data_IF_568063202243
#
_entry.id   IF_568063202243
#
_cell.length_a   1.000
_cell.length_b   1.000
_cell.length_c   1.000
_cell.angle_alpha   90.00
_cell.angle_beta   90.00
_cell.angle_gamma   90.00
#
_symmetry.space_group_name_H-M   'P 1'
#
loop_
_entity.id
_entity.type
_entity.pdbx_description
1 polymer ?
#
# COMPACT_ATOMS: atom_id res chain seq x y z
N UNK A 1 24.77 15.32 -19.56
CA UNK A 1 23.91 14.12 -18.78
C UNK A 1 24.15 12.71 -18.41
N UNK A 2 23.62 12.37 -17.61
CA UNK A 2 23.66 11.27 -17.08
C UNK A 2 23.22 9.92 -18.00
N UNK A 3 23.67 9.03 -18.19
CA UNK A 3 23.40 7.72 -18.41
C UNK A 3 22.18 7.23 -17.68
N UNK A 4 22.17 7.41 -16.75
CA UNK A 4 21.29 7.22 -16.24
C UNK A 4 19.64 7.78 -16.58
N UNK A 5 19.58 8.92 -16.93
CA UNK A 5 18.79 9.28 -17.63
C UNK A 5 18.37 8.48 -18.81
N UNK A 6 18.87 8.30 -19.75
CA UNK A 6 18.53 7.69 -20.75
C UNK A 6 17.99 6.33 -20.44
N UNK A 7 18.81 5.32 -19.36
CA UNK A 7 18.10 4.32 -18.91
C UNK A 7 16.44 4.44 -18.81
N UNK A 8 16.07 5.27 -17.67
CA UNK A 8 15.04 5.42 -17.17
C UNK A 8 14.18 5.76 -18.12
N UNK A 9 13.93 6.41 -19.18
CA UNK A 9 13.16 6.75 -19.91
C UNK A 9 12.73 5.65 -21.03
N UNK A 10 13.92 4.84 -21.51
CA UNK A 10 13.48 3.63 -21.93
C UNK A 10 12.86 2.70 -21.20
N UNK A 11 12.96 2.33 -20.15
CA UNK A 11 12.36 1.07 -19.25
C UNK A 11 11.24 1.87 -18.56
N UNK A 12 10.85 3.45 -18.19
CA UNK A 12 9.51 3.30 -17.40
C UNK A 12 9.88 3.19 -16.32
N UNK A 13 11.57 2.38 -15.74
CA UNK A 13 11.45 2.95 -13.88
C UNK A 13 11.76 3.95 -13.68
N UNK A 14 12.11 5.07 -13.91
CA UNK A 14 12.21 6.24 -13.09
C UNK A 14 11.30 7.20 -11.98
N UNK A 15 9.90 5.93 -12.49
CA UNK A 15 9.04 6.27 -11.00
C UNK A 15 9.47 5.36 -9.55
N UNK A 16 9.89 4.22 -9.95
CA UNK A 16 10.62 3.18 -9.55
C UNK A 16 12.19 3.84 -8.22
N UNK A 17 12.72 4.67 -8.81
CA UNK A 17 13.71 5.51 -8.26
C UNK A 17 13.72 6.91 -7.81
N UNK A 18 12.47 7.45 -8.09
CA UNK A 18 11.81 8.71 -7.23
C UNK A 18 11.74 8.80 -6.00
N UNK A 19 12.53 10.25 -5.24
CA UNK A 19 12.50 9.80 -3.47
C UNK A 19 11.07 11.00 -3.53
N UNK A 20 9.82 10.07 -2.88
CA UNK A 20 8.94 10.54 -2.74
C UNK A 20 9.49 11.15 -1.19
N UNK A 21 8.13 12.35 -0.95
CA UNK A 21 8.52 12.94 0.77
C UNK A 21 7.61 12.17 1.46
N UNK A 22 6.90 11.29 1.28
CA UNK A 22 6.63 10.20 1.94
C UNK A 22 6.71 9.41 1.32
N UNK A 23 7.16 7.83 2.43
CA UNK A 23 7.35 6.93 1.76
C UNK A 23 7.18 5.62 2.52
N UNK A 24 6.04 4.78 2.24
CA UNK A 24 5.66 3.76 3.28
C UNK A 24 6.40 1.74 2.45
N UNK A 25 6.77 1.05 3.11
CA UNK A 25 6.70 -0.23 2.71
C UNK A 25 6.88 -0.90 3.48
N UNK A 26 5.82 -1.83 4.43
CA UNK A 26 5.54 -3.04 4.98
C UNK A 26 5.11 -4.31 4.32
N UNK A 27 5.50 -4.79 5.74
CA UNK A 27 4.74 -6.52 5.23
C UNK A 27 3.93 -6.99 6.06
N UNK A 28 3.01 -7.91 5.83
CA UNK A 28 2.29 -8.59 6.89
C UNK A 28 1.98 -10.10 6.27
N UNK A 29 2.03 -11.37 7.26
CA UNK A 29 1.59 -12.42 6.91
C UNK A 29 0.14 -12.46 7.18
N UNK A 30 -0.24 -13.22 6.28
CA UNK A 30 -1.75 -13.35 6.68
C UNK A 30 -1.87 -15.18 6.39
N UNK A 31 -2.71 -15.54 7.13
CA UNK A 31 -2.82 -17.35 7.30
C UNK A 31 -4.20 -17.35 6.52
N UNK A 32 -4.48 -16.80 5.22
CA UNK A 32 -5.54 -17.05 4.37
C UNK A 32 -5.16 -17.01 3.06
N UNK A 33 -6.36 -17.87 2.13
CA UNK A 33 -6.25 -17.69 1.06
C UNK A 33 -5.89 -16.45 0.26
N UNK A 34 -5.02 -16.35 -0.71
CA UNK A 34 -4.85 -14.79 -1.52
C UNK A 34 -6.06 -14.71 -1.87
N UNK A 35 -7.14 -14.94 -3.20
CA UNK A 35 -8.23 -14.69 -3.42
C UNK A 35 -9.60 -14.12 -2.07
N UNK A 36 -9.40 -14.19 -0.91
CA UNK A 36 -10.02 -13.89 0.14
C UNK A 36 -9.54 -12.82 0.80
N UNK A 37 -7.59 -12.88 0.48
CA UNK A 37 -7.43 -11.20 0.94
C UNK A 37 -7.55 -10.22 -0.13
N UNK A 38 -7.40 -10.74 -1.25
CA UNK A 38 -8.01 -9.71 -2.23
C UNK A 38 -9.31 -9.23 -2.20
N UNK A 39 -10.02 -9.85 -1.96
CA UNK A 39 -11.56 -9.48 -2.29
C UNK A 39 -11.59 -8.71 -0.50
N UNK A 40 -11.07 -8.74 0.52
CA UNK A 40 -11.72 -7.96 1.86
C UNK A 40 -10.71 -6.60 1.25
N UNK A 41 -9.52 -6.46 0.74
CA UNK A 41 -8.38 -4.96 0.29
C UNK A 41 -9.51 -4.37 -0.51
N UNK A 42 -10.40 -5.23 -1.23
CA UNK A 42 -11.03 -4.44 -2.77
C UNK A 42 -11.98 -3.91 -2.24
N UNK A 43 -12.78 -3.67 -0.82
CA UNK A 43 -13.81 -3.49 -0.15
C UNK A 43 -13.83 -1.93 -0.27
N UNK A 44 -14.50 -1.29 -0.91
CA UNK A 44 -14.69 0.23 -0.77
C UNK A 44 -14.90 1.19 0.23
N UNK A 45 -15.56 0.21 1.10
CA UNK A 45 -16.24 0.65 2.39
C UNK A 45 -14.66 1.06 3.35
N UNK A 46 -14.36 0.22 2.98
CA UNK A 46 -13.28 -0.50 4.18
C UNK A 46 -11.84 0.91 3.58
N UNK A 47 -11.70 1.45 2.39
CA UNK A 47 -10.93 2.24 2.40
C UNK A 47 -11.01 3.20 3.37
N UNK A 48 -12.31 4.26 2.93
CA UNK A 48 -12.68 5.70 4.12
C UNK A 48 -12.15 5.40 5.52
N UNK A 49 -12.98 3.76 6.24
CA UNK A 49 -12.28 3.59 7.27
C UNK A 49 -10.57 3.43 7.44
N UNK A 50 -10.01 3.25 6.66
CA UNK A 50 -8.27 2.71 6.87
C UNK A 50 -8.09 4.38 6.17
N UNK A 51 -8.38 5.16 5.92
CA UNK A 51 -7.96 6.05 4.90
C UNK A 51 -8.84 7.32 4.90
N UNK A 52 -9.19 7.95 5.85
CA UNK A 52 -10.80 8.93 5.99
C UNK A 52 -9.64 10.19 5.04
N UNK A 53 -8.80 10.66 5.07
CA UNK A 53 -8.02 11.82 4.32
C UNK A 53 -7.46 11.79 2.92
N UNK A 54 -7.70 10.70 2.59
CA UNK A 54 -7.28 10.06 1.46
C UNK A 54 -8.54 9.71 0.19
N UNK A 55 -8.15 10.29 -1.21
CA UNK A 55 -9.05 9.71 -2.36
C UNK A 55 -8.62 8.63 -2.82
N UNK A 56 -9.12 7.40 -2.82
CA UNK A 56 -8.64 6.70 -3.88
C UNK A 56 -9.09 6.00 -5.08
N UNK A 57 -8.39 6.23 -6.26
CA UNK A 57 -9.33 5.84 -7.51
C UNK A 57 -8.09 4.44 -7.97
N UNK A 58 -9.14 3.32 -8.20
CA UNK A 58 -8.26 2.26 -9.25
C UNK A 58 -7.53 2.09 -9.88
N UNK A 59 -6.38 1.86 -10.29
CA UNK A 59 -5.16 2.23 -11.52
C UNK A 59 -5.40 0.77 -11.94
N UNK A 60 -5.61 -0.43 -11.17
CA UNK A 60 -5.09 -1.84 -11.74
C UNK A 60 -5.68 -2.90 -10.46
N UNK A 61 -6.45 -3.22 -10.94
CA UNK A 61 -7.32 -4.45 -9.62
C UNK A 61 -6.73 -5.69 -10.34
N UNK A 62 -6.25 -6.39 -9.47
CA UNK A 62 -5.17 -7.81 -10.03
C UNK A 62 -5.88 -9.03 -9.06
N UNK A 63 -7.13 -8.78 -7.99
CA UNK A 63 -7.47 -9.84 -7.65
C UNK A 63 -6.63 -10.39 -6.75
N UNK A 64 -6.38 -11.84 -6.93
CA UNK A 64 -5.77 -12.20 -5.93
C UNK A 64 -4.11 -11.97 -5.95
N UNK A 65 -3.69 -10.95 -6.63
CA UNK A 65 -2.06 -10.00 -6.42
C UNK A 65 -2.42 -9.15 -5.48
N UNK A 66 -3.69 -8.43 -5.85
CA UNK A 66 -3.50 -7.33 -5.56
C UNK A 66 -4.49 -6.33 -5.83
N UNK A 67 -4.30 -4.70 -5.69
CA UNK A 67 -4.98 -3.86 -5.92
C UNK A 67 -3.23 -2.62 -5.68
N UNK A 68 -3.94 -1.59 -6.88
CA UNK A 68 -3.17 -0.63 -7.02
C UNK A 68 -4.20 0.68 -7.18
N UNK A 69 -3.59 1.70 -6.96
CA UNK A 69 -4.20 2.90 -6.32
C UNK A 69 -3.49 4.63 -6.99
N UNK A 70 -4.32 5.16 -7.49
CA UNK A 70 -4.09 6.89 -7.80
C UNK A 70 -4.44 7.13 -6.47
N UNK A 71 -3.34 8.21 -5.49
CA UNK A 71 -4.38 8.49 -4.49
C UNK A 71 -4.07 10.45 -4.53
N UNK A 72 -5.48 10.67 -4.26
CA UNK A 72 -5.25 12.41 -4.18
C UNK A 72 -5.83 12.45 -2.63
N UNK A 73 -6.51 14.12 -2.66
CA UNK A 73 -6.69 14.35 -1.02
C UNK A 73 -5.46 15.09 0.05
N UNK A 74 -5.56 14.51 0.76
CA UNK A 74 -4.01 15.04 1.49
C UNK A 74 -2.86 14.60 1.02
N UNK A 75 -2.97 13.67 0.58
CA UNK A 75 -1.36 13.49 -0.75
C UNK A 75 -1.86 12.97 -1.78
N UNK A 76 -0.91 13.30 -2.57
CA UNK A 76 -0.90 13.19 -4.22
C UNK A 76 -0.01 11.86 -4.45
N UNK A 77 -0.65 10.68 -4.88
CA UNK A 77 0.71 9.50 -5.24
C UNK A 77 0.01 8.60 -5.77
N UNK A 78 1.11 7.33 -5.45
CA UNK A 78 0.33 5.97 -5.46
C UNK A 78 0.11 5.21 -4.17
N UNK A 79 -0.72 3.85 -4.05
CA UNK A 79 -0.46 3.38 -3.15
C UNK A 79 -0.82 1.73 -3.55
N UNK A 80 -0.47 0.84 -3.02
CA UNK A 80 -0.32 -0.48 -3.77
C UNK A 80 -0.23 -1.59 -2.64
N UNK A 81 -1.35 -2.51 -2.73
CA UNK A 81 -1.66 -3.84 -2.20
C UNK A 81 -0.81 -4.60 -3.09
N UNK A 82 0.30 -5.80 -2.92
CA UNK A 82 0.48 -6.67 -3.51
C UNK A 82 0.75 -7.92 -2.30
N UNK A 83 -0.24 -8.98 -2.46
CA UNK A 83 -0.04 -10.59 -2.35
C UNK A 83 0.70 -10.98 -2.99
N UNK A 84 2.02 -11.50 -2.24
CA UNK A 84 2.50 -12.88 -2.60
C UNK A 84 2.33 -14.27 -1.71
N UNK A 85 2.24 -14.89 -2.81
CA UNK A 85 2.04 -16.11 -2.25
C UNK A 85 3.29 -16.54 -1.38
N UNK A 86 2.82 -17.34 0.17
CA UNK A 86 3.95 -17.59 0.56
C UNK A 86 3.53 -18.77 1.87
N UNK A 87 4.31 -19.62 1.91
CA UNK A 87 4.06 -20.96 2.94
C UNK A 87 2.05 -21.56 2.58
N UNK A 88 1.84 -20.79 3.68
CA UNK A 88 0.44 -21.68 4.02
C UNK A 88 -0.48 -20.03 3.89
N UNK A 89 0.03 -19.69 3.42
CA UNK A 89 -1.06 -17.63 3.46
C UNK A 89 0.00 -17.41 2.26
N UNK A 90 0.08 -15.56 2.49
CA UNK A 90 0.26 -14.42 1.72
C UNK A 90 0.96 -13.46 2.45
N UNK A 91 2.00 -12.93 2.08
CA UNK A 91 2.86 -11.75 2.16
C UNK A 91 1.89 -10.64 1.85
N UNK A 92 1.11 -10.27 2.58
CA UNK A 92 0.66 -8.95 2.09
C UNK A 92 1.83 -7.47 2.24
N UNK A 93 1.94 -6.96 1.61
CA UNK A 93 3.21 -6.23 1.35
C UNK A 93 2.01 -4.89 1.03
N UNK A 94 2.33 -3.30 1.23
CA UNK A 94 1.64 -2.41 1.40
C UNK A 94 3.00 -1.41 0.71
N UNK A 95 2.84 -0.39 -0.17
CA UNK A 95 3.41 0.43 -0.49
C UNK A 95 2.65 1.81 -0.52
N UNK A 96 3.05 3.09 -0.09
CA UNK A 96 2.70 4.52 -0.49
C UNK A 96 4.09 5.05 -0.67
N UNK A 97 3.69 5.97 -2.10
CA UNK A 97 4.64 7.18 -2.59
C UNK A 97 3.75 8.24 -3.14
N UNK A 98 3.97 9.60 -1.97
CA UNK A 98 3.33 10.35 -2.37
C UNK A 98 3.81 11.35 -1.52
N UNK A 99 3.42 12.52 -2.28
CA UNK A 99 3.67 14.04 -1.87
C UNK A 99 2.34 15.06 -1.09
N UNK A 100 3.04 15.58 -0.05
CA UNK A 100 1.58 16.73 0.61
C UNK A 100 1.00 17.42 -0.56
N UNK A 101 -0.44 17.37 -0.80
CA UNK A 101 -1.11 18.41 -1.51
C UNK A 101 -1.04 19.27 -0.48
N UNK A 102 -1.25 20.53 -1.91
CA UNK A 102 -1.18 22.19 -2.08
C UNK A 102 -0.24 22.83 -1.09
N UNK A 103 1.33 21.80 -1.03
CA UNK A 103 2.51 22.35 -0.54
C UNK A 103 3.15 22.89 -1.58
N UNK A 104 4.06 24.04 -1.33
CA UNK A 104 5.22 24.32 -1.81
C UNK A 104 6.07 24.01 -1.13
N UNK A 105 7.41 24.07 -2.14
CA UNK A 105 8.68 23.66 -2.05
C UNK A 105 9.53 23.70 -0.28
N UNK A 106 8.39 25.20 -0.53
CA UNK A 106 8.88 26.34 0.94
C UNK A 106 8.54 25.41 2.07
N UNK A 107 6.76 25.47 1.95
CA UNK A 107 6.28 24.57 3.13
C UNK A 107 6.19 23.50 3.10
N UNK A 108 7.47 22.67 2.20
CA UNK A 108 7.64 21.25 2.33
C UNK A 108 8.73 21.09 3.29
N UNK A 109 9.46 22.11 3.20
CA UNK A 109 11.04 21.99 3.92
C UNK A 109 10.80 22.23 5.13
N UNK A 110 9.85 23.05 5.29
CA UNK A 110 9.71 23.17 6.99
C UNK A 110 8.52 22.16 7.95
N UNK A 111 8.07 21.10 7.06
CA UNK A 111 6.93 19.89 7.59
C UNK A 111 7.69 18.84 8.07
N UNK A 112 7.08 18.44 9.56
CA UNK A 112 7.84 17.50 10.04
C UNK A 112 7.42 16.08 9.53
N UNK A 113 8.36 15.98 8.14
CA UNK A 113 7.61 14.95 6.87
C UNK A 113 8.11 13.25 8.07
N UNK A 114 8.73 12.92 8.57
CA UNK A 114 9.33 11.73 9.48
C UNK A 114 7.91 11.44 10.48
N UNK A 115 7.22 12.07 10.75
CA UNK A 115 5.78 12.25 11.98
C UNK A 115 5.05 12.21 10.82
N UNK A 116 4.72 12.23 9.56
CA UNK A 116 3.76 12.35 8.48
C UNK A 116 3.91 11.05 8.08
N UNK A 117 5.16 10.57 7.67
CA UNK A 117 5.57 9.32 7.48
C UNK A 117 5.38 7.58 8.11
N UNK A 118 5.53 8.38 9.38
CA UNK A 118 5.04 7.41 10.82
C UNK A 118 3.73 7.21 10.65
N UNK A 119 2.58 8.10 10.59
CA UNK A 119 1.37 7.96 11.06
C UNK A 119 1.00 6.97 9.59
N UNK A 120 1.71 7.25 8.55
CA UNK A 120 0.53 6.37 7.39
C UNK A 120 1.45 4.88 7.60
N UNK A 121 2.74 4.94 8.03
CA UNK A 121 2.81 3.57 8.38
C UNK A 121 2.02 2.86 9.21
N UNK A 122 1.90 3.35 10.58
CA UNK A 122 0.77 2.93 11.41
C UNK A 122 -0.77 2.51 11.02
N UNK A 123 -1.58 3.23 10.21
CA UNK A 123 -2.50 3.36 9.58
C UNK A 123 -2.42 1.81 8.24
N UNK A 124 -1.49 2.22 7.73
CA UNK A 124 -1.12 0.59 6.84
C UNK A 124 -0.92 -0.52 7.89
N UNK A 125 -0.19 -0.50 8.90
CA UNK A 125 0.03 -1.57 9.39
C UNK A 125 -2.01 -1.96 10.39
N UNK A 126 -2.62 -0.93 10.49
CA UNK A 126 -3.95 -1.16 11.11
C UNK A 126 -4.58 -2.04 10.29
N UNK A 127 -4.56 -1.41 9.34
CA UNK A 127 -5.45 -1.94 7.65
C UNK A 127 -4.91 -3.83 7.76
N UNK A 128 -3.46 -3.42 7.99
CA UNK A 128 -2.94 -5.35 7.86
C UNK A 128 -3.34 -5.87 8.52
N UNK A 129 -3.18 -5.48 10.24
CA UNK A 129 -3.65 -6.66 10.95
C UNK A 129 -5.43 -6.59 10.73
N UNK A 130 -6.34 -5.30 10.73
CA UNK A 130 -7.76 -5.66 10.56
C UNK A 130 -8.12 -6.90 9.64
N UNK A 131 -7.42 -6.63 8.12
CA UNK A 131 -7.69 -8.27 7.42
C UNK A 131 -7.03 -9.40 8.16
N UNK A 132 -6.12 -9.36 8.25
CA UNK A 132 -5.32 -10.53 9.15
C UNK A 132 -6.62 -11.46 9.89
N UNK A 133 -7.07 -9.83 11.23
CA UNK A 133 -8.29 -10.71 12.45
C UNK A 133 -9.17 -10.81 11.64
N UNK A 134 -10.11 -10.31 11.15
CA UNK A 134 -11.02 -10.53 9.65
C UNK A 134 -10.93 -12.07 9.32
N UNK A 135 -9.82 -12.60 8.80
CA UNK A 135 -9.49 -14.10 7.97
C UNK A 135 -9.32 -15.25 8.46
N UNK A 136 -8.33 -14.55 9.84
CA UNK A 136 -7.80 -15.96 10.93
C UNK A 136 -9.03 -16.16 11.77
N UNK A 137 -9.60 -15.28 11.98
CA UNK A 137 -10.47 -14.82 13.24
C UNK A 137 -10.98 -16.47 13.63
N UNK A 138 -11.48 -17.08 12.83
CA UNK A 138 -12.78 -18.90 12.96
C UNK A 138 -11.57 -19.73 12.62
N UNK A 139 -10.52 -19.40 11.94
CA UNK A 139 -9.59 -20.55 11.65
C UNK A 139 -8.95 -21.45 12.68
N UNK A 140 -9.09 -22.55 12.97
CA UNK A 140 -8.63 -23.63 14.07
C UNK A 140 -6.98 -23.52 13.51
N UNK A 141 -6.13 -23.54 14.86
CA UNK A 141 -4.73 -23.78 15.05
C UNK A 141 -4.15 -24.78 14.30
N UNK A 142 -3.37 -25.05 13.39
CA UNK A 142 -2.87 -25.48 12.63
C UNK A 142 -3.55 -26.39 11.43
N UNK A 143 -4.66 -25.78 10.90
CA UNK A 143 -4.89 -26.16 9.57
C UNK A 143 -4.49 -24.91 8.62
N UNK A 144 -4.48 -25.35 7.49
CA UNK A 144 -4.10 -24.86 6.17
C UNK A 144 -5.32 -24.08 5.74
N UNK A 145 -5.50 -22.70 5.72
CA UNK A 145 -6.56 -22.11 4.41
C UNK A 145 -6.74 -22.33 3.28
N UNK A 146 -5.90 -23.01 3.14
CA UNK A 146 -5.58 -23.53 1.15
C UNK A 146 -6.40 -25.55 0.94
N UNK A 147 -6.86 -25.64 2.10
CA UNK A 147 -7.89 -27.36 2.42
C UNK A 147 -8.85 -27.19 1.90
#
# INVERSE_FOLDING_TARGET
>A
MSARAAVCARTGMCEAGAVHSVQVADETFIVADPAQVGKVVADRASWRRWWPDLRLQVAEDRADKGIRWVVTGALNGTMEIWLEPSLDGVLLHYFLHAEPSGVSARQLAGMKLARMTHRRRVAGKEMAFEVKATLERSRPVGVSPLT
#
